data_IF_670381113789
#
_entry.id   IF_670381113789
#
_cell.length_a   1.000
_cell.length_b   1.000
_cell.length_c   1.000
_cell.angle_alpha   90.00
_cell.angle_beta   90.00
_cell.angle_gamma   90.00
#
_symmetry.space_group_name_H-M   'P 1'
#
loop_
_entity.id
_entity.type
_entity.pdbx_description
1 polymer ?
#
# COMPACT_ATOMS: atom_id res chain seq x y z
N UNK A 1 22.25 -18.42 7.37
CA UNK A 1 21.59 -17.71 8.60
C UNK A 1 21.24 -18.81 9.01
N UNK A 2 20.75 -18.28 10.67
CA UNK A 2 20.71 -18.95 11.90
C UNK A 2 19.40 -19.65 11.58
N UNK A 3 18.90 -20.92 11.61
CA UNK A 3 17.75 -21.63 11.79
C UNK A 3 16.35 -20.67 12.36
N UNK A 4 15.06 -20.68 12.12
CA UNK A 4 13.86 -20.27 13.22
C UNK A 4 14.07 -20.98 14.44
N UNK A 5 13.63 -20.74 15.41
CA UNK A 5 13.36 -21.30 16.80
C UNK A 5 11.95 -21.73 17.07
N UNK A 6 11.49 -22.27 17.87
CA UNK A 6 10.28 -22.97 17.80
C UNK A 6 9.12 -21.88 17.77
N UNK A 7 9.23 -20.49 19.06
CA UNK A 7 8.86 -19.61 18.83
C UNK A 7 8.25 -18.82 17.47
N UNK A 8 9.29 -18.43 17.06
CA UNK A 8 9.64 -18.29 15.89
C UNK A 8 8.72 -18.75 14.67
N UNK A 9 8.85 -20.16 14.49
CA UNK A 9 8.26 -20.95 13.58
C UNK A 9 6.81 -20.48 13.74
N UNK A 10 6.12 -20.60 15.27
CA UNK A 10 5.06 -20.40 15.46
C UNK A 10 3.98 -19.40 15.48
N UNK A 11 4.67 -18.02 15.17
CA UNK A 11 4.42 -16.84 14.92
C UNK A 11 4.45 -16.97 13.10
N UNK A 12 5.79 -17.67 12.80
CA UNK A 12 5.44 -17.62 10.89
C UNK A 12 3.99 -18.26 10.24
N UNK A 13 4.11 -19.26 11.17
CA UNK A 13 2.52 -20.04 11.17
C UNK A 13 1.25 -19.67 11.37
N UNK A 14 1.08 -18.92 13.07
CA UNK A 14 0.07 -18.21 12.76
C UNK A 14 -0.10 -17.26 12.10
N UNK A 15 0.81 -16.57 11.48
CA UNK A 15 0.49 -15.06 10.48
C UNK A 15 0.16 -15.94 9.10
N UNK A 16 0.75 -16.92 8.37
CA UNK A 16 0.19 -18.20 7.30
C UNK A 16 -1.32 -18.22 7.44
N UNK A 17 -1.66 -18.60 9.25
CA UNK A 17 -2.90 -19.29 9.00
C UNK A 17 -3.98 -17.81 8.91
N UNK A 18 -3.94 -16.85 9.22
CA UNK A 18 -4.53 -15.51 9.32
C UNK A 18 -4.72 -14.99 7.79
N UNK A 19 -3.81 -14.79 7.32
CA UNK A 19 -3.53 -14.53 5.44
C UNK A 19 -4.48 -15.67 4.27
N UNK A 20 -4.40 -17.45 4.98
CA UNK A 20 -5.00 -17.98 4.15
C UNK A 20 -6.46 -17.81 4.46
N UNK A 21 -6.94 -18.13 5.66
CA UNK A 21 -8.28 -17.58 6.08
C UNK A 21 -8.83 -16.29 5.83
N UNK A 22 -7.98 -15.84 5.15
CA UNK A 22 -8.79 -14.01 4.98
C UNK A 22 -9.26 -14.21 3.49
N UNK A 23 -8.61 -15.60 2.74
CA UNK A 23 -9.51 -15.79 1.43
C UNK A 23 -10.83 -15.61 1.55
N UNK A 24 -11.12 -16.65 2.62
CA UNK A 24 -12.58 -16.33 2.19
C UNK A 24 -13.46 -15.83 3.65
N UNK A 25 -12.85 -15.33 4.32
CA UNK A 25 -13.58 -14.77 5.56
C UNK A 25 -13.45 -13.21 5.23
N UNK A 26 -12.75 -12.34 4.32
CA UNK A 26 -12.94 -11.21 4.19
C UNK A 26 -13.80 -11.03 2.93
N UNK A 27 -14.57 -9.80 2.51
CA UNK A 27 -15.13 -9.17 1.11
C UNK A 27 -14.16 -8.51 0.70
N UNK A 28 -13.40 -8.01 1.13
CA UNK A 28 -12.34 -7.06 0.05
C UNK A 28 -11.28 -7.96 -0.67
N UNK A 29 -10.03 -7.12 -1.56
CA UNK A 29 -9.06 -7.99 -2.08
C UNK A 29 -8.36 -8.37 -1.19
N UNK A 30 -7.33 -9.34 -1.32
CA UNK A 30 -6.07 -9.98 -0.95
C UNK A 30 -5.33 -8.96 -1.24
N UNK A 31 -4.56 -7.99 -1.72
CA UNK A 31 -3.81 -7.18 -1.85
C UNK A 31 -4.28 -6.29 -0.30
N UNK A 32 -5.48 -5.77 -0.32
CA UNK A 32 -5.90 -5.02 0.60
C UNK A 32 -5.83 -5.33 2.31
N UNK A 33 -6.47 -6.90 2.16
CA UNK A 33 -5.87 -7.60 3.89
C UNK A 33 -4.85 -7.65 3.61
N UNK A 34 -3.83 -8.09 2.44
CA UNK A 34 -2.14 -7.67 3.20
C UNK A 34 -1.68 -6.63 3.77
N UNK A 35 -2.06 -5.29 2.65
CA UNK A 35 -1.75 -4.34 3.34
C UNK A 35 -2.55 -3.88 4.91
N UNK A 36 -3.74 -4.13 5.10
CA UNK A 36 -4.41 -3.66 6.16
C UNK A 36 -3.75 -4.28 7.45
N UNK A 37 -3.24 -5.94 7.34
CA UNK A 37 -2.79 -6.27 8.41
C UNK A 37 -1.54 -6.16 8.52
N UNK A 38 -0.32 -6.25 7.60
CA UNK A 38 0.88 -5.68 7.67
C UNK A 38 1.20 -4.01 8.10
N UNK A 39 0.13 -2.95 8.22
CA UNK A 39 0.50 -1.94 8.65
C UNK A 39 -0.76 -1.89 10.09
N UNK A 40 -1.27 -2.74 10.65
CA UNK A 40 -1.87 -2.92 11.94
C UNK A 40 -1.50 -2.79 13.23
N UNK A 41 -2.36 -2.15 14.20
CA UNK A 41 -1.93 -3.46 15.56
C UNK A 41 -1.52 -4.20 15.48
N UNK A 42 -2.44 -5.28 14.84
CA UNK A 42 -2.27 -6.72 15.38
C UNK A 42 -0.91 -6.43 14.60
N UNK A 43 -0.64 -6.84 13.56
CA UNK A 43 0.80 -6.94 12.75
C UNK A 43 2.17 -6.59 14.30
N UNK A 44 2.06 -4.95 14.64
CA UNK A 44 2.75 -5.12 15.69
C UNK A 44 2.79 -5.62 16.72
N UNK A 45 1.49 -5.95 17.09
CA UNK A 45 1.88 -7.20 18.32
C UNK A 45 2.53 -8.48 17.82
N UNK A 46 2.39 -8.79 16.74
CA UNK A 46 3.87 -9.78 15.95
C UNK A 46 4.95 -9.67 16.28
N UNK A 47 5.40 -8.62 16.02
CA UNK A 47 6.86 -7.83 16.15
C UNK A 47 7.14 -7.77 17.37
N UNK A 48 6.11 -7.82 17.91
CA UNK A 48 6.54 -7.32 19.77
C UNK A 48 6.73 -8.95 20.61
N UNK A 49 6.12 -10.07 19.77
CA UNK A 49 5.54 -11.05 20.21
C UNK A 49 4.89 -11.25 21.10
N UNK A 50 3.74 -9.77 20.95
CA UNK A 50 3.13 -10.25 22.06
C UNK A 50 1.47 -10.90 21.68
N UNK A 51 1.60 -11.42 20.49
CA UNK A 51 0.20 -12.16 20.03
C UNK A 51 0.22 -13.49 20.13
N UNK A 52 1.02 -14.47 20.83
CA UNK A 52 1.40 -15.29 21.16
C UNK A 52 0.35 -15.74 22.61
N UNK A 53 0.80 -14.25 23.03
CA UNK A 53 0.30 -14.73 24.59
C UNK A 53 -1.01 -13.73 24.62
N UNK A 54 -1.76 -13.36 23.89
CA UNK A 54 -3.11 -12.67 23.58
C UNK A 54 -3.79 -14.04 23.25
N UNK A 55 -5.00 -14.47 24.13
CA UNK A 55 -6.56 -15.60 23.57
C UNK A 55 -7.05 -15.36 22.38
N UNK A 56 -6.55 -14.42 20.85
CA UNK A 56 -7.28 -14.28 19.89
C UNK A 56 -7.37 -15.06 19.30
N UNK A 57 -9.08 -14.88 19.13
CA UNK A 57 -9.04 -15.59 17.69
C UNK A 57 -8.80 -15.20 16.55
N UNK A 58 -9.43 -16.07 15.53
CA UNK A 58 -9.20 -15.67 14.03
C UNK A 58 -9.96 -14.52 13.57
N UNK A 59 -11.52 -14.53 13.90
CA UNK A 59 -12.33 -13.85 14.13
C UNK A 59 -12.15 -12.87 14.64
N UNK A 60 -11.74 -12.78 16.37
CA UNK A 60 -11.20 -11.34 16.97
C UNK A 60 -10.18 -10.61 15.86
N UNK A 61 -9.45 -11.13 15.30
CA UNK A 61 -8.36 -10.82 14.73
C UNK A 61 -8.75 -9.57 13.67
N UNK A 62 -10.12 -10.24 12.44
CA UNK A 62 -10.69 -9.84 11.39
C UNK A 62 -11.26 -8.63 11.88
N UNK A 63 -12.02 -8.59 13.48
CA UNK A 63 -12.83 -7.88 13.84
C UNK A 63 -11.97 -6.58 14.46
N UNK A 64 -11.31 -6.67 15.04
CA UNK A 64 -9.86 -5.91 15.29
C UNK A 64 -9.42 -5.01 14.01
N UNK A 65 -8.75 -5.88 12.94
CA UNK A 65 -8.35 -4.96 11.42
C UNK A 65 -9.98 -4.30 10.97
N UNK A 66 -11.32 -4.69 11.01
CA UNK A 66 -12.03 -3.75 10.42
C UNK A 66 -12.66 -2.57 11.37
N UNK A 67 -12.53 -3.02 12.80
CA UNK A 67 -12.01 -1.80 13.65
C UNK A 67 -11.40 -1.07 13.34
N UNK A 68 -10.38 -0.89 13.12
CA UNK A 68 -8.85 0.36 13.04
C UNK A 68 -9.09 0.61 11.43
N UNK A 69 -9.48 -0.11 10.22
CA UNK A 69 -9.34 0.29 9.01
C UNK A 69 -10.91 0.78 8.20
N UNK A 70 -11.99 0.33 9.13
CA UNK A 70 -13.39 0.08 8.97
C UNK A 70 -13.58 -1.00 7.86
N UNK A 71 -14.96 -1.65 8.14
CA UNK A 71 -15.14 -2.32 6.91
C UNK A 71 -15.28 -2.37 5.80
N UNK A 72 -14.80 -3.02 4.62
CA UNK A 72 -14.67 -3.05 3.14
C UNK A 72 -15.35 -3.98 2.36
N UNK A 73 -15.90 -3.69 1.43
CA UNK A 73 -15.97 -4.96 0.48
C UNK A 73 -15.01 -4.33 -0.95
N UNK A 74 -13.97 -3.56 -0.85
CA UNK A 74 -13.29 -3.01 -1.90
C UNK A 74 -12.34 -4.00 -2.50
N UNK A 75 -12.14 -4.11 -4.03
CA UNK A 75 -11.24 -4.76 -4.84
C UNK A 75 -11.83 -6.20 -5.06
N UNK A 76 -11.73 -6.63 -6.15
CA UNK A 76 -12.36 -8.30 -6.59
C UNK A 76 -11.09 -9.47 -6.46
N UNK A 77 -9.20 -9.26 -6.66
CA UNK A 77 -8.46 -9.53 -6.59
C UNK A 77 -8.35 -10.81 -5.77
N UNK A 78 -8.82 -11.91 -5.76
CA UNK A 78 -8.13 -12.67 -4.90
C UNK A 78 -6.95 -13.62 -5.13
N UNK A 79 -5.86 -14.05 -4.20
CA UNK A 79 -4.93 -14.97 -4.38
C UNK A 79 -5.46 -15.96 -3.77
N UNK A 80 -4.83 -17.02 -4.19
CA UNK A 80 -5.39 -18.64 -3.65
C UNK A 80 -4.98 -18.61 -2.07
N UNK A 81 -5.32 -19.56 -1.58
CA UNK A 81 -5.26 -20.28 -0.24
C UNK A 81 -3.70 -20.71 -0.03
N UNK A 82 -2.81 -21.02 -0.69
CA UNK A 82 -1.44 -21.79 -0.67
C UNK A 82 -0.53 -19.89 -0.95
N UNK A 83 -1.32 -19.13 -1.65
CA UNK A 83 -0.54 -17.88 -1.83
C UNK A 83 -0.64 -17.55 -1.07
N UNK A 84 -1.52 -17.00 -0.31
CA UNK A 84 -1.87 -15.97 1.46
C UNK A 84 -0.87 -16.74 2.08
N UNK A 85 -1.13 -18.22 2.28
CA UNK A 85 -0.77 -18.97 3.57
C UNK A 85 1.08 -18.55 3.61
N UNK A 86 2.07 -18.86 2.06
CA UNK A 86 2.95 -18.02 1.99
C UNK A 86 3.13 -16.97 2.20
N UNK A 87 2.13 -16.08 1.58
CA UNK A 87 2.96 -14.70 1.57
C UNK A 87 2.77 -14.21 3.68
N UNK A 88 2.00 -14.89 4.52
CA UNK A 88 1.98 -14.33 5.43
C UNK A 88 2.81 -15.16 6.11
N UNK A 89 3.71 -16.41 5.67
CA UNK A 89 4.94 -16.69 6.51
C UNK A 89 5.72 -16.38 5.76
N UNK A 90 6.21 -16.05 4.83
CA UNK A 90 7.34 -15.21 4.44
C UNK A 90 7.78 -13.70 4.80
N UNK A 91 6.67 -12.92 4.95
CA UNK A 91 6.44 -11.70 5.96
C UNK A 91 6.88 -11.51 7.02
N UNK A 92 6.42 -12.48 8.22
CA UNK A 92 6.59 -12.68 9.21
C UNK A 92 8.46 -13.02 9.65
N UNK A 93 8.66 -14.00 8.43
CA UNK A 93 9.96 -14.63 8.14
C UNK A 93 11.39 -13.71 8.07
N UNK A 94 10.55 -13.31 7.09
CA UNK A 94 11.72 -11.75 6.96
C UNK A 94 11.99 -10.66 8.30
N UNK A 95 10.87 -10.57 8.97
CA UNK A 95 10.50 -9.54 9.88
C UNK A 95 11.26 -9.97 10.98
N UNK A 96 11.47 -11.36 11.12
CA UNK A 96 12.19 -12.07 12.54
C UNK A 96 13.57 -11.82 12.01
N UNK A 97 13.86 -12.43 10.65
CA UNK A 97 15.30 -12.62 10.23
C UNK A 97 16.18 -11.38 10.16
N UNK A 98 15.62 -10.49 9.47
CA UNK A 98 16.08 -8.93 9.16
C UNK A 98 15.96 -7.98 10.77
N UNK A 99 14.91 -8.39 11.64
CA UNK A 99 14.82 -7.80 12.53
C UNK A 99 14.03 -6.39 12.46
N UNK A 100 13.22 -6.65 11.63
CA UNK A 100 12.74 -5.32 10.95
C UNK A 100 10.54 -5.27 11.46
N UNK A 101 10.32 -3.98 11.43
CA UNK A 101 9.06 -4.26 11.32
C UNK A 101 8.12 -4.26 9.83
N UNK A 102 7.03 -5.26 10.72
CA UNK A 102 5.75 -5.85 9.68
C UNK A 102 5.77 -4.36 8.77
N UNK A 103 5.92 -3.52 9.31
CA UNK A 103 5.52 -2.26 8.19
C UNK A 103 6.32 -2.08 7.27
N UNK A 104 7.85 -2.16 7.84
CA UNK A 104 9.07 -1.96 6.96
C UNK A 104 8.71 -3.01 6.00
N UNK A 105 8.85 -4.69 6.09
CA UNK A 105 8.97 -5.46 5.39
C UNK A 105 7.47 -5.30 4.29
N UNK A 106 6.77 -4.39 4.38
CA UNK A 106 5.70 -4.45 3.46
C UNK A 106 5.95 -3.17 2.84
N UNK A 107 6.58 -1.98 3.60
CA UNK A 107 7.42 -1.57 2.53
C UNK A 107 8.54 -1.74 1.67
N UNK A 108 8.97 -2.41 1.64
CA UNK A 108 10.01 -3.02 1.26
C UNK A 108 9.48 -4.22 -0.45
N UNK A 109 8.37 -5.27 0.20
CA UNK A 109 7.64 -5.96 -0.64
C UNK A 109 5.80 -5.80 -0.39
N UNK A 110 5.46 -4.48 -1.08
CA UNK A 110 4.20 -4.27 -1.29
C UNK A 110 3.24 -5.42 -1.82
N UNK A 111 2.50 -5.49 -1.84
CA UNK A 111 0.97 -6.62 -2.16
C UNK A 111 1.22 -6.82 -3.40
N UNK A 112 1.72 -6.15 -4.72
CA UNK A 112 2.14 -6.48 -5.77
C UNK A 112 2.98 -6.80 -5.83
N UNK A 113 4.04 -6.22 -5.33
CA UNK A 113 5.55 -7.13 -5.29
C UNK A 113 5.25 -8.53 -4.61
N UNK A 114 4.98 -9.12 -3.51
CA UNK A 114 5.50 -10.22 -3.10
C UNK A 114 5.21 -11.37 -3.65
N UNK A 115 3.56 -11.17 -4.78
CA UNK A 115 3.18 -12.22 -5.27
C UNK A 115 4.24 -12.45 -6.30
N UNK A 116 4.59 -11.37 -6.95
CA UNK A 116 5.38 -11.81 -7.65
C UNK A 116 6.56 -13.04 -7.34
N UNK A 117 7.00 -12.83 -6.50
CA UNK A 117 7.89 -13.58 -5.80
C UNK A 117 7.69 -15.59 -5.20
N UNK A 118 6.08 -15.51 -5.44
CA UNK A 118 5.48 -16.86 -4.91
C UNK A 118 6.19 -17.74 -5.67
N UNK A 119 5.58 -17.50 -7.28
CA UNK A 119 6.15 -19.01 -8.28
C UNK A 119 7.41 -19.23 -8.23
N UNK A 120 8.43 -18.71 -7.66
CA UNK A 120 9.84 -19.25 -7.76
C UNK A 120 9.98 -19.32 -5.94
N UNK A 121 9.52 -18.41 -5.02
CA UNK A 121 9.71 -18.69 -3.94
C UNK A 121 9.43 -19.91 -3.08
N UNK A 122 7.99 -20.58 -3.77
CA UNK A 122 7.33 -21.84 -2.64
C UNK A 122 8.21 -22.94 -3.01
N UNK A 123 8.87 -22.89 -3.83
CA UNK A 123 9.88 -23.85 -4.41
C UNK A 123 10.79 -24.39 -3.27
N UNK A 124 11.45 -23.12 -2.57
CA UNK A 124 12.71 -22.86 -1.67
C UNK A 124 11.99 -23.25 -0.06
N UNK A 125 13.28 -23.61 0.40
CA UNK A 125 13.17 -23.32 1.88
C UNK A 125 13.02 -21.82 2.02
N UNK A 126 12.28 -21.63 3.39
CA UNK A 126 11.19 -20.01 3.57
C UNK A 126 12.43 -19.30 4.01
N UNK A 127 13.55 -20.17 4.83
CA UNK A 127 14.51 -18.83 4.66
C UNK A 127 15.42 -18.17 3.90
N UNK A 128 16.45 -19.22 2.75
CA UNK A 128 16.50 -19.47 1.70
C UNK A 128 15.33 -18.37 0.63
N UNK A 129 13.94 -18.74 0.64
CA UNK A 129 13.63 -18.21 -0.01
C UNK A 129 13.60 -16.33 0.55
N UNK A 130 13.87 -15.74 2.00
CA UNK A 130 13.75 -14.78 2.15
C UNK A 130 15.13 -14.06 2.11
N UNK A 131 16.02 -14.70 2.21
CA UNK A 131 17.90 -14.92 1.83
C UNK A 131 17.83 -13.99 0.26
N UNK A 132 17.05 -14.72 -0.73
CA UNK A 132 16.57 -14.23 -1.89
C UNK A 132 16.16 -12.95 -1.99
N UNK A 133 14.69 -12.89 -1.71
CA UNK A 133 13.99 -11.84 -1.51
C UNK A 133 14.67 -10.48 -1.31
N UNK A 134 15.62 -10.58 -0.25
CA UNK A 134 16.55 -9.71 0.25
C UNK A 134 17.76 -9.63 -0.48
N UNK A 135 18.28 -10.39 -0.96
CA UNK A 135 19.78 -9.94 -2.37
C UNK A 135 18.74 -9.36 -3.58
N UNK A 136 17.77 -9.96 -3.66
CA UNK A 136 17.12 -9.29 -4.83
C UNK A 136 17.02 -7.65 -5.00
N UNK A 137 16.90 -7.22 -3.89
CA UNK A 137 16.78 -5.47 -3.58
C UNK A 137 18.25 -4.86 -3.58
N UNK A 138 19.04 -5.55 -3.29
CA UNK A 138 20.01 -5.09 -2.40
C UNK A 138 20.04 -4.68 -0.91
N UNK A 139 19.27 -5.73 -0.04
CA UNK A 139 18.85 -4.68 0.82
C UNK A 139 20.21 -4.99 1.73
N UNK A 140 20.85 -3.59 2.54
CA UNK A 140 21.82 -3.47 3.56
C UNK A 140 20.49 -3.13 5.14
N UNK A 141 21.35 -3.44 6.13
CA UNK A 141 20.92 -3.01 7.38
C UNK A 141 21.75 -1.84 8.02
N UNK A 142 22.40 -1.71 6.64
CA UNK A 142 22.98 -0.57 6.74
C UNK A 142 22.32 0.76 7.37
N UNK A 143 22.59 1.73 8.25
CA UNK A 143 21.76 3.03 8.28
C UNK A 143 22.17 4.01 7.29
N UNK A 144 22.82 4.19 6.72
CA UNK A 144 23.54 5.16 5.81
C UNK A 144 22.20 4.58 3.89
N UNK A 145 22.17 3.59 4.09
CA UNK A 145 21.39 3.27 3.17
C UNK A 145 19.61 3.54 3.09
N UNK A 146 18.89 2.96 4.46
CA UNK A 146 18.26 3.75 5.20
C UNK A 146 17.75 4.93 5.16
N UNK A 147 18.81 5.55 5.41
CA UNK A 147 19.00 7.55 5.31
C UNK A 147 18.83 7.85 3.88
N UNK A 148 19.44 6.97 3.50
CA UNK A 148 19.28 7.03 1.68
C UNK A 148 17.59 7.42 1.25
N UNK A 149 17.23 5.84 1.47
CA UNK A 149 16.01 5.75 0.99
C UNK A 149 14.89 7.24 1.99
N UNK A 150 15.54 7.33 2.74
CA UNK A 150 14.50 8.38 3.26
C UNK A 150 14.25 9.78 2.66
N UNK A 151 15.60 9.80 2.70
CA UNK A 151 16.03 11.09 1.42
C UNK A 151 15.40 11.22 0.56
N UNK A 152 15.61 9.99 -0.60
CA UNK A 152 14.81 9.66 -1.50
C UNK A 152 13.52 10.29 -1.56
N UNK A 153 12.89 9.77 -0.34
CA UNK A 153 11.34 10.08 -0.23
C UNK A 153 10.85 11.87 0.00
N UNK A 154 11.88 11.94 0.62
CA UNK A 154 11.85 13.32 0.82
C UNK A 154 11.71 14.81 0.04
N UNK A 155 12.95 13.90 -1.28
CA UNK A 155 12.94 15.01 -2.32
C UNK A 155 12.20 14.96 -3.50
N UNK A 156 11.29 13.62 -3.36
CA UNK A 156 10.28 13.15 -3.94
C UNK A 156 8.62 13.81 -3.25
N UNK A 157 8.86 14.05 -2.47
CA UNK A 157 7.59 14.31 -1.98
C UNK A 157 7.71 16.39 -1.96
N UNK A 158 8.93 17.08 -1.63
CA UNK A 158 9.15 18.35 -2.47
C UNK A 158 9.01 18.01 -3.60
N UNK A 159 9.87 17.59 -4.27
CA UNK A 159 9.42 17.78 -5.88
C UNK A 159 7.76 17.49 -6.79
N UNK A 160 7.20 16.73 -6.21
CA UNK A 160 5.67 16.83 -5.97
C UNK A 160 5.27 18.24 -5.52
N UNK A 161 5.84 18.71 -4.49
CA UNK A 161 4.97 20.12 -3.90
C UNK A 161 5.30 21.08 -4.85
N UNK A 162 6.48 21.04 -5.38
CA UNK A 162 6.99 22.18 -6.17
C UNK A 162 6.26 22.59 -7.59
N UNK A 163 5.31 20.99 -7.97
CA UNK A 163 4.06 21.15 -8.88
C UNK A 163 2.68 22.18 -8.38
N UNK A 164 2.26 22.26 -7.25
CA UNK A 164 1.62 22.85 -7.25
C UNK A 164 1.81 24.77 -7.38
N UNK A 165 0.93 24.87 -7.87
CA UNK A 165 0.47 26.48 -8.84
C UNK A 165 1.33 26.08 -10.32
N UNK A 166 2.10 25.28 -10.95
CA UNK A 166 2.06 24.91 -12.18
C UNK A 166 0.72 24.44 -13.10
N UNK A 167 0.83 24.36 -14.20
CA UNK A 167 -0.22 24.25 -15.45
C UNK A 167 0.36 22.59 -15.64
N UNK A 168 -0.02 21.72 -15.90
CA UNK A 168 -0.14 20.70 -16.56
C UNK A 168 -1.16 19.91 -17.06
N UNK A 169 -0.64 18.75 -18.09
CA UNK A 169 -1.61 18.09 -18.49
C UNK A 169 -1.90 16.35 -17.91
N UNK A 170 -3.29 16.40 -17.69
CA UNK A 170 -3.56 14.80 -17.28
C UNK A 170 -4.11 13.87 -18.68
N UNK A 171 -3.67 13.04 -18.52
CA UNK A 171 -3.92 11.96 -19.39
C UNK A 171 -4.90 10.64 -18.44
N UNK A 172 -6.37 10.79 -19.19
CA UNK A 172 -7.50 9.90 -18.34
C UNK A 172 -7.32 8.95 -18.40
N UNK A 173 -7.47 8.21 -17.86
CA UNK A 173 -7.49 6.18 -18.18
C UNK A 173 -8.57 6.02 -16.90
N UNK A 174 -8.99 6.35 -15.88
CA UNK A 174 -10.31 6.42 -15.42
C UNK A 174 -11.15 7.54 -15.57
N UNK A 175 -12.07 7.80 -16.64
CA UNK A 175 -12.85 8.99 -16.27
C UNK A 175 -14.24 8.61 -15.09
N UNK A 176 -14.93 9.84 -15.15
CA UNK A 176 -16.12 9.50 -14.14
C UNK A 176 -16.88 8.68 -14.91
N UNK A 177 -17.70 7.54 -14.04
CA UNK A 177 -18.20 6.82 -13.98
C UNK A 177 -17.48 4.99 -13.91
N UNK A 178 -15.90 5.21 -14.23
CA UNK A 178 -15.32 3.99 -14.22
C UNK A 178 -15.15 3.09 -12.98
N UNK A 179 -15.23 2.15 -13.20
CA UNK A 179 -15.57 1.20 -12.03
C UNK A 179 -13.94 0.70 -12.07
N UNK A 180 -13.28 0.62 -11.28
CA UNK A 180 -12.04 0.26 -10.98
C UNK A 180 -12.40 -0.82 -10.12
N UNK A 181 -11.91 -1.65 -9.94
CA UNK A 181 -12.28 -3.12 -9.07
C UNK A 181 -13.22 -2.59 -7.87
N UNK A 182 -14.79 -2.59 -8.46
CA UNK A 182 -15.60 -1.98 -7.29
C UNK A 182 -15.72 -0.72 -7.19
N UNK A 183 -14.65 0.15 -6.96
CA UNK A 183 -14.65 1.76 -7.07
C UNK A 183 -15.55 2.03 -8.15
N UNK A 184 -16.33 2.94 -8.09
CA UNK A 184 -16.74 4.19 -8.99
C UNK A 184 -16.01 5.16 -9.07
N UNK A 185 -15.47 5.42 -9.80
CA UNK A 185 -15.08 7.09 -9.55
C UNK A 185 -15.69 8.19 -10.24
N UNK A 186 -15.62 9.11 -9.38
CA UNK A 186 -16.56 10.31 -8.82
C UNK A 186 -15.82 11.60 -9.76
N UNK A 187 -14.61 11.79 -9.84
CA UNK A 187 -13.58 12.38 -10.29
C UNK A 187 -13.20 12.10 -11.18
N UNK A 188 -12.56 12.73 -12.46
CA UNK A 188 -11.74 12.00 -13.42
C UNK A 188 -10.30 11.68 -12.87
N UNK A 189 -10.20 10.64 -13.32
CA UNK A 189 -8.30 10.24 -12.80
C UNK A 189 -7.60 9.91 -13.93
N UNK A 190 -6.32 10.20 -13.82
CA UNK A 190 -5.22 9.75 -14.71
C UNK A 190 -3.84 10.13 -14.06
N UNK A 191 -3.32 10.48 -15.25
CA UNK A 191 -1.25 10.38 -15.02
C UNK A 191 -1.01 12.03 -15.80
N UNK A 192 0.02 12.12 -15.82
CA UNK A 192 1.08 13.33 -15.91
C UNK A 192 2.56 12.63 -16.68
N UNK A 193 2.54 12.62 -17.90
CA UNK A 193 3.52 12.28 -18.57
C UNK A 193 4.86 12.31 -18.19
N UNK A 194 4.99 14.10 -18.13
CA UNK A 194 6.13 14.69 -18.27
C UNK A 194 7.09 14.87 -16.94
N UNK A 195 5.81 14.18 -15.59
CA UNK A 195 6.60 13.83 -14.27
C UNK A 195 6.38 12.16 -13.99
N UNK A 196 7.27 11.54 -12.99
CA UNK A 196 7.53 10.28 -12.70
C UNK A 196 7.07 10.29 -11.09
N UNK A 197 6.54 9.74 -10.39
CA UNK A 197 6.48 9.19 -9.15
C UNK A 197 7.72 8.14 -8.66
N UNK A 198 7.85 7.95 -7.03
CA UNK A 198 8.93 7.17 -6.78
C UNK A 198 8.96 5.81 -7.21
N UNK A 199 7.79 5.39 -7.96
CA UNK A 199 7.55 3.65 -8.26
C UNK A 199 8.17 3.99 -9.58
N UNK A 200 8.45 4.70 -10.48
CA UNK A 200 9.43 5.20 -11.69
C UNK A 200 8.25 5.34 -12.67
N UNK A 201 6.54 5.07 -12.17
CA UNK A 201 5.65 5.45 -13.07
C UNK A 201 5.25 7.08 -13.21
N UNK A 202 4.36 7.10 -14.20
CA UNK A 202 3.72 8.47 -14.18
C UNK A 202 2.74 8.78 -12.78
N UNK A 203 3.38 10.47 -12.75
CA UNK A 203 2.53 10.79 -11.80
C UNK A 203 0.96 10.75 -11.53
N UNK A 204 0.57 10.42 -11.16
CA UNK A 204 -1.42 10.05 -10.58
C UNK A 204 -1.59 11.62 -10.20
N UNK A 205 -3.15 11.80 -11.10
CA UNK A 205 -3.57 13.24 -10.68
C UNK A 205 -5.45 12.84 -10.59
N UNK A 206 -5.61 13.09 -9.58
CA UNK A 206 -7.56 13.74 -10.10
C UNK A 206 -7.67 14.93 -10.54
N UNK A 207 -8.58 15.02 -11.41
CA UNK A 207 -9.01 16.44 -12.08
C UNK A 207 -10.47 16.80 -11.08
N UNK A 208 -10.65 17.90 -10.63
CA UNK A 208 -11.80 18.23 -9.98
C UNK A 208 -12.36 19.06 -10.65
N UNK A 209 -14.16 19.31 -10.48
CA UNK A 209 -14.48 20.40 -11.09
C UNK A 209 -14.96 20.27 -12.52
N UNK A 210 -15.13 19.00 -12.65
CA UNK A 210 -15.69 18.27 -14.02
C UNK A 210 -16.65 17.02 -13.47
N UNK A 211 -18.01 17.25 -14.19
CA UNK A 211 -18.99 16.95 -13.85
C UNK A 211 -19.41 15.63 -15.51
N UNK A 212 -18.04 15.53 -16.58
CA UNK A 212 -17.91 14.56 -17.50
C UNK A 212 -16.95 14.14 -17.26
N UNK A 213 -17.14 12.73 -18.54
CA UNK A 213 -15.65 11.68 -18.61
C UNK A 213 -15.05 12.63 -19.73
N UNK A 214 -13.53 12.37 -19.41
CA UNK A 214 -12.72 13.11 -19.99
C UNK A 214 -11.30 12.08 -20.79
N UNK A 215 -11.34 12.81 -21.56
CA UNK A 215 -10.21 12.17 -22.25
C UNK A 215 -8.70 12.83 -22.02
N UNK A 216 -8.36 14.32 -22.13
CA UNK A 216 -7.52 14.94 -21.30
C UNK A 216 -7.83 16.20 -20.43
N UNK A 217 -6.94 16.39 -19.60
CA UNK A 217 -7.10 17.90 -19.26
C UNK A 217 -6.24 18.77 -18.79
N UNK A 218 -6.00 19.91 -19.40
CA UNK A 218 -5.12 21.00 -18.79
C UNK A 218 -5.89 21.63 -17.82
N UNK A 219 -4.70 21.68 -16.41
CA UNK A 219 -5.61 23.03 -15.52
C UNK A 219 -4.10 22.80 -14.40
N UNK A 220 -4.69 23.40 -13.51
CA UNK A 220 -3.83 24.27 -12.77
C UNK A 220 -3.27 23.29 -11.40
N UNK A 221 -2.30 22.53 -10.75
CA UNK A 221 -2.21 21.59 -9.69
C UNK A 221 -2.18 22.38 -8.23
N UNK A 222 -3.26 22.17 -7.73
CA UNK A 222 -3.61 23.20 -6.53
C UNK A 222 -3.43 22.35 -4.81
N UNK A 223 -2.86 21.10 -4.70
CA UNK A 223 -2.44 20.25 -4.25
C UNK A 223 -1.60 18.66 -4.57
N UNK A 224 -1.43 18.22 -3.23
CA UNK A 224 -0.54 16.88 -3.34
C UNK A 224 -1.19 15.99 -1.76
N UNK A 225 -1.59 15.30 -2.27
CA UNK A 225 -2.35 14.04 -1.73
C UNK A 225 -0.63 13.39 -1.35
N UNK A 226 -0.36 13.39 -0.09
CA UNK A 226 1.02 12.57 0.53
C UNK A 226 0.10 11.21 1.22
N UNK A 227 0.20 10.25 0.76
CA UNK A 227 0.05 8.75 1.37
C UNK A 227 1.13 8.49 2.35
N UNK A 228 0.61 8.07 3.18
CA UNK A 228 1.76 7.81 4.48
C UNK A 228 1.89 6.20 4.77
N UNK A 229 1.49 5.25 4.21
CA UNK A 229 1.32 3.94 4.34
C UNK A 229 0.98 3.62 2.40
N UNK A 230 1.49 4.33 1.59
CA UNK A 230 1.75 3.67 0.49
C UNK A 230 2.96 4.81 -0.59
N UNK A 231 3.60 4.57 -1.50
CA UNK A 231 4.59 4.73 -2.58
C UNK A 231 4.08 6.10 -3.73
N UNK A 232 2.66 5.68 -3.99
CA UNK A 232 1.61 6.17 -4.69
C UNK A 232 1.40 7.56 -4.29
N UNK A 233 1.89 8.86 -4.11
CA UNK A 233 1.37 10.21 -3.62
C UNK A 233 0.40 10.70 -5.16
N UNK A 234 -0.32 11.47 -5.00
CA UNK A 234 -1.85 11.82 -6.37
C UNK A 234 -1.65 13.42 -5.91
N UNK A 235 -1.13 14.28 -7.22
CA UNK A 235 -1.50 15.54 -7.54
C UNK A 235 -3.08 16.01 -7.80
N UNK A 236 -3.54 16.85 -7.18
CA UNK A 236 -4.97 17.32 -7.52
C UNK A 236 -5.15 18.65 -8.34
N UNK A 237 -5.48 18.41 -9.61
CA UNK A 237 -5.72 19.43 -10.30
C UNK A 237 -6.92 19.88 -10.66
N UNK A 238 -7.13 21.43 -11.37
CA UNK A 238 -8.25 21.61 -11.64
C UNK A 238 -8.39 22.94 -12.39
N UNK A 239 -9.59 23.65 -12.92
CA UNK A 239 -9.43 24.85 -13.75
C UNK A 239 -8.55 26.05 -13.45
N UNK A 240 -7.58 26.44 -13.87
CA UNK A 240 -6.89 27.48 -13.66
C UNK A 240 -7.39 28.60 -12.71
N UNK A 241 -8.91 29.24 -12.66
CA UNK A 241 -9.31 29.98 -11.70
C UNK A 241 -10.07 29.65 -10.47
N UNK A 242 -9.84 28.14 -10.60
CA UNK A 242 -10.57 27.39 -9.37
C UNK A 242 -9.43 27.01 -8.21
N UNK A 243 -10.10 27.28 -6.80
CA UNK A 243 -9.46 26.86 -5.37
C UNK A 243 -10.50 25.39 -5.10
N UNK A 244 -10.20 24.59 -4.01
CA UNK A 244 -10.51 24.16 -3.42
C UNK A 244 -10.06 23.85 -1.93
N UNK A 245 -10.83 24.27 -0.78
CA UNK A 245 -10.24 23.83 0.47
C UNK A 245 -9.66 22.42 0.67
N UNK A 246 -9.08 22.50 1.66
CA UNK A 246 -8.34 21.21 1.94
C UNK A 246 -9.84 20.07 2.39
N UNK A 247 -10.77 20.70 2.70
CA UNK A 247 -12.36 19.76 3.24
C UNK A 247 -13.22 19.53 2.28
N UNK A 248 -13.23 20.21 1.23
CA UNK A 248 -13.39 19.88 -0.29
C UNK A 248 -12.91 18.98 -0.88
N UNK A 249 -11.29 19.39 -1.16
CA UNK A 249 -10.78 17.81 -1.67
C UNK A 249 -10.99 16.63 -1.51
N UNK A 250 -10.77 16.58 0.49
CA UNK A 250 -10.84 15.26 1.50
C UNK A 250 -12.17 14.69 1.04
N UNK A 251 -13.13 15.39 0.46
CA UNK A 251 -14.52 15.36 0.41
C UNK A 251 -14.80 14.14 -1.40
N UNK A 252 -14.48 15.17 -1.73
CA UNK A 252 -14.51 14.90 -3.57
C UNK A 252 -13.43 13.08 -3.87
N UNK A 253 -11.78 13.48 -2.94
CA UNK A 253 -11.22 12.05 -3.18
C UNK A 253 -11.50 10.96 -2.37
N UNK A 254 -12.52 11.17 -1.53
CA UNK A 254 -12.69 10.13 -0.32
C UNK A 254 -12.86 9.03 -0.91
N UNK A 255 -13.89 8.75 -2.01
CA UNK A 255 -14.13 7.38 -2.68
C UNK A 255 -12.92 6.41 -2.66
N UNK A 256 -11.73 6.93 -3.09
CA UNK A 256 -10.59 6.19 -2.99
C UNK A 256 -10.01 6.49 -1.86
N UNK A 257 -9.61 7.73 -1.34
CA UNK A 257 -8.40 8.03 -0.74
C UNK A 257 -9.18 7.77 0.78
N UNK A 258 -10.09 7.02 1.26
CA UNK A 258 -10.85 6.67 2.73
C UNK A 258 -10.09 5.53 3.00
N UNK A 259 -8.97 4.76 1.90
CA UNK A 259 -8.12 3.31 1.96
C UNK A 259 -7.49 3.50 2.17
N UNK A 260 -6.55 4.99 2.63
CA UNK A 260 -5.19 5.38 2.43
C UNK A 260 -5.08 6.49 3.79
N UNK A 261 -3.86 6.06 4.60
CA UNK A 261 -3.93 7.07 5.98
C UNK A 261 -3.21 8.17 4.70
N UNK A 262 -3.10 9.65 4.50
CA UNK A 262 -2.75 10.42 3.89
C UNK A 262 -2.96 11.88 4.21
N UNK A 263 -2.24 12.46 4.03
CA UNK A 263 -2.38 14.18 4.32
C UNK A 263 -2.19 14.99 2.52
N UNK A 264 -3.60 15.93 2.97
CA UNK A 264 -3.27 17.13 2.05
C UNK A 264 -2.68 18.28 2.02
N UNK A 265 -1.77 18.80 1.23
CA UNK A 265 -0.49 19.94 1.23
C UNK A 265 -1.38 20.61 0.16
N UNK A 266 -0.96 21.90 0.60
CA UNK A 266 -1.51 23.14 -0.73
C UNK A 266 -0.24 23.76 -0.57
#
# INVERSE_FOLDING_TARGET
MKPLDSIELKLCQLQAKLFEESVTKTKYSSPIFIRRFMLSSVAKSFDEKKYLFQSTSIEETFSSLDEEFGVSSYGKTKYTEEQMYWIGYIYRCLSIKYNITSKTVYELFNAREIIKHYNIGHTFDIVQAAERMMESINYSNDIQEKSINYMRRLIMIETAKSMIGKEVMVFIDRPIGYNHNGIIYTQNYGYIKDFKALDGEYQDAYVLGKDTPLETFTGKVIALVNRKDDEEDKLIVCDKNDDYSIEEIEKLINFQEKYYKHIIIK
#
